data_IF_962664347083
#
_entry.id   IF_962664347083
#
_cell.length_a   1.000
_cell.length_b   1.000
_cell.length_c   1.000
_cell.angle_alpha   90.00
_cell.angle_beta   90.00
_cell.angle_gamma   90.00
#
_symmetry.space_group_name_H-M   'P 1'
#
loop_
_entity.id
_entity.type
_entity.pdbx_description
1 polymer ?
#
# COMPACT_ATOMS: atom_id res chain seq x y z
N UNK A 1 4.66 54.45 -4.40
CA UNK A 1 5.45 53.50 -6.01
C UNK A 1 4.47 52.30 -6.00
N UNK A 2 4.13 52.10 -6.95
CA UNK A 2 3.20 51.41 -7.51
C UNK A 2 3.77 50.62 -8.37
N UNK A 3 4.93 49.02 -8.02
CA UNK A 3 5.52 48.57 -9.39
C UNK A 3 4.26 47.31 -9.39
N UNK A 4 3.92 47.88 -10.54
CA UNK A 4 2.71 46.80 -11.33
C UNK A 4 3.89 46.21 -12.24
N UNK A 5 4.82 45.10 -11.92
CA UNK A 5 5.28 44.48 -12.92
C UNK A 5 4.24 43.71 -13.51
N UNK A 6 4.79 44.49 -15.30
CA UNK A 6 3.92 43.74 -16.45
C UNK A 6 4.71 42.33 -16.60
N UNK A 7 4.63 40.79 -16.32
CA UNK A 7 5.02 40.14 -17.53
C UNK A 7 4.74 40.10 -18.75
N UNK A 8 6.36 40.21 -19.40
CA UNK A 8 6.06 39.63 -20.40
C UNK A 8 5.57 38.61 -21.25
N UNK A 9 4.88 38.64 -22.23
CA UNK A 9 3.79 37.51 -22.91
C UNK A 9 4.47 36.12 -23.32
N UNK A 10 6.04 36.56 -23.39
CA UNK A 10 6.39 35.29 -23.44
C UNK A 10 6.57 34.60 -22.49
N UNK A 11 7.02 34.91 -21.12
CA UNK A 11 7.12 34.46 -20.02
C UNK A 11 5.43 33.95 -19.17
N UNK A 12 4.36 34.37 -19.62
CA UNK A 12 3.06 33.90 -19.45
C UNK A 12 2.70 33.06 -20.29
N UNK A 13 3.61 32.67 -21.78
CA UNK A 13 3.39 31.43 -22.99
C UNK A 13 4.18 30.35 -22.15
N UNK A 14 5.36 30.60 -21.14
CA UNK A 14 6.42 29.64 -21.16
C UNK A 14 5.92 28.96 -20.11
N UNK A 15 5.41 29.86 -19.06
CA UNK A 15 5.00 29.61 -17.83
C UNK A 15 3.66 28.54 -17.81
N UNK A 16 2.59 29.23 -18.77
CA UNK A 16 1.58 27.99 -19.69
C UNK A 16 2.07 26.68 -19.71
N UNK A 17 2.84 26.85 -20.66
CA UNK A 17 3.50 25.41 -21.40
C UNK A 17 4.13 24.60 -20.21
N UNK A 18 4.85 25.00 -19.50
CA UNK A 18 5.28 24.44 -18.22
C UNK A 18 4.46 23.93 -17.93
N UNK A 19 3.06 24.60 -17.24
CA UNK A 19 2.20 24.42 -16.20
C UNK A 19 1.05 22.92 -17.15
N UNK A 20 1.22 22.90 -18.49
CA UNK A 20 0.60 22.08 -19.40
C UNK A 20 1.36 20.66 -19.24
N UNK A 21 2.58 21.18 -19.82
CA UNK A 21 3.52 19.85 -19.96
C UNK A 21 3.67 18.87 -18.52
N UNK A 22 3.36 19.33 -17.31
CA UNK A 22 3.35 18.49 -15.85
C UNK A 22 2.30 18.40 -16.03
N UNK A 23 1.11 19.03 -16.15
CA UNK A 23 -0.22 17.80 -16.26
C UNK A 23 -0.28 16.74 -17.19
N UNK A 24 -0.15 16.79 -18.23
CA UNK A 24 -0.07 15.16 -19.29
C UNK A 24 0.62 14.15 -18.22
N UNK A 25 2.42 14.98 -18.59
CA UNK A 25 3.49 13.88 -17.55
C UNK A 25 2.24 13.31 -16.55
N UNK A 26 1.81 14.24 -15.30
CA UNK A 26 1.54 13.42 -14.11
C UNK A 26 0.05 12.88 -14.34
N UNK A 27 -0.63 13.76 -15.28
CA UNK A 27 -1.85 12.18 -15.72
C UNK A 27 -1.62 11.07 -15.91
N UNK A 28 -0.29 11.00 -17.01
CA UNK A 28 0.17 10.10 -17.70
C UNK A 28 0.58 8.47 -16.58
N UNK A 29 1.76 9.37 -15.86
CA UNK A 29 2.28 8.43 -14.83
C UNK A 29 1.00 7.97 -13.65
N UNK A 30 0.29 9.25 -13.34
CA UNK A 30 -0.98 8.51 -12.45
C UNK A 30 -1.63 7.30 -13.06
N UNK A 31 -2.31 7.52 -14.50
CA UNK A 31 -2.85 6.64 -15.48
C UNK A 31 -1.82 4.79 -15.44
N UNK A 32 -0.65 5.38 -15.74
CA UNK A 32 0.03 4.16 -16.06
C UNK A 32 0.20 3.03 -14.36
N UNK A 33 0.46 4.10 -13.16
CA UNK A 33 0.59 3.72 -11.83
C UNK A 33 -0.50 2.53 -11.77
N UNK A 34 -1.97 3.54 -12.05
CA UNK A 34 -3.02 2.39 -11.81
C UNK A 34 -3.44 1.30 -12.06
N UNK A 35 -3.38 2.14 -13.82
CA UNK A 35 -3.30 0.50 -14.24
C UNK A 35 -2.66 -1.16 -14.09
N UNK A 36 -1.21 -0.59 -14.00
CA UNK A 36 -0.07 -1.63 -13.33
C UNK A 36 -0.30 -1.89 -11.63
N UNK A 37 -0.69 -1.14 -11.05
CA UNK A 37 -1.48 -1.30 -9.44
C UNK A 37 -2.43 -2.54 -9.29
N UNK A 38 -3.39 -1.79 -10.30
CA UNK A 38 -4.56 -2.79 -10.62
C UNK A 38 -4.41 -4.46 -10.84
N UNK A 39 -3.22 -4.03 -11.41
CA UNK A 39 -3.06 -5.70 -12.19
C UNK A 39 -2.08 -6.68 -11.30
N UNK A 40 -1.22 -5.80 -10.69
CA UNK A 40 -0.51 -6.41 -9.31
C UNK A 40 -1.37 -6.98 -8.42
N UNK A 41 -1.93 -5.91 -7.98
CA UNK A 41 -2.83 -6.24 -6.57
C UNK A 41 -4.20 -7.19 -7.46
N UNK A 42 -4.22 -7.38 -8.57
CA UNK A 42 -5.49 -7.98 -8.41
C UNK A 42 -4.68 -9.71 -8.82
N UNK A 43 -3.59 -9.70 -9.62
CA UNK A 43 -3.20 -10.68 -9.97
C UNK A 43 -2.85 -11.56 -8.36
N UNK A 44 -2.51 -10.94 -7.60
CA UNK A 44 -2.30 -11.48 -5.98
C UNK A 44 -3.84 -11.99 -5.37
N UNK A 45 -4.72 -11.14 -5.57
CA UNK A 45 -5.82 -11.73 -5.28
C UNK A 45 -6.43 -12.98 -6.09
N UNK A 46 -6.57 -12.75 -6.85
CA UNK A 46 -6.70 -13.90 -8.04
C UNK A 46 -6.09 -15.61 -7.53
N UNK A 47 -4.63 -15.22 -7.40
CA UNK A 47 -3.72 -16.71 -6.60
C UNK A 47 -4.13 -16.68 -5.47
N UNK A 48 -4.62 -15.75 -4.65
CA UNK A 48 -4.94 -15.83 -3.19
C UNK A 48 -6.17 -16.80 -3.41
N UNK A 49 -7.34 -16.38 -3.88
CA UNK A 49 -8.71 -17.14 -3.92
C UNK A 49 -8.56 -18.59 -4.87
N UNK A 50 -7.41 -18.70 -5.90
CA UNK A 50 -7.47 -20.32 -6.08
C UNK A 50 -6.69 -20.65 -5.64
N UNK A 51 -5.99 -20.82 -4.90
CA UNK A 51 -5.02 -21.54 -4.09
C UNK A 51 -5.83 -21.90 -2.60
N UNK A 52 -7.00 -21.89 -2.36
CA UNK A 52 -8.35 -21.98 -1.35
C UNK A 52 -8.18 -23.11 -0.49
N UNK A 53 -7.20 -24.23 -0.87
CA UNK A 53 -7.36 -25.28 0.36
C UNK A 53 -6.09 -25.15 1.03
N UNK A 54 -5.33 -23.89 1.34
CA UNK A 54 -4.33 -23.10 1.84
C UNK A 54 -4.69 -22.06 2.79
N UNK A 55 -5.30 -21.60 2.50
CA UNK A 55 -5.77 -20.30 3.06
C UNK A 55 -5.44 -19.81 4.70
N UNK A 56 -4.45 -19.75 5.11
CA UNK A 56 -4.49 -19.33 6.48
C UNK A 56 -3.94 -17.92 6.90
N UNK A 57 -4.04 -17.61 7.90
CA UNK A 57 -5.02 -16.15 8.21
C UNK A 57 -3.98 -14.88 8.03
N UNK A 58 -2.69 -15.08 7.40
CA UNK A 58 -1.90 -13.98 7.02
C UNK A 58 -2.18 -13.93 5.47
N UNK A 59 -2.93 -15.19 4.93
CA UNK A 59 -3.14 -14.86 3.14
C UNK A 59 -4.52 -14.09 3.05
N UNK A 60 -5.85 -14.05 4.38
CA UNK A 60 -7.18 -13.79 4.29
C UNK A 60 -6.27 -12.09 4.41
N UNK A 61 -5.58 -11.50 5.67
CA UNK A 61 -5.33 -10.30 5.77
C UNK A 61 -4.33 -9.79 4.45
N UNK A 62 -3.95 -10.40 3.78
CA UNK A 62 -3.01 -10.09 2.57
C UNK A 62 -4.39 -9.75 1.30
N UNK A 63 -5.07 -10.72 1.37
CA UNK A 63 -6.75 -10.78 0.32
C UNK A 63 -6.92 -9.32 0.75
N UNK A 64 -7.54 -8.60 1.92
CA UNK A 64 -8.00 -7.76 2.32
C UNK A 64 -7.40 -6.99 1.69
N UNK A 65 -5.94 -6.83 1.53
CA UNK A 65 -4.95 -5.69 1.76
C UNK A 65 -5.25 -5.26 0.17
N UNK A 66 -5.02 -5.92 -1.13
CA UNK A 66 -5.18 -6.23 -2.65
C UNK A 66 -6.43 -5.43 -2.76
N UNK A 67 -7.69 -5.74 -1.88
CA UNK A 67 -8.80 -4.89 -2.18
C UNK A 67 -8.73 -3.38 -2.00
N UNK A 68 -8.41 -2.94 -1.06
CA UNK A 68 -7.85 -1.87 -0.80
C UNK A 68 -6.90 -1.23 -1.38
N UNK A 69 -5.60 -1.93 -2.26
CA UNK A 69 -4.87 -0.74 -2.95
C UNK A 69 -5.79 -1.27 -4.44
N UNK A 70 -6.54 -1.86 -4.69
CA UNK A 70 -7.17 -1.74 -6.12
C UNK A 70 -8.51 -0.72 -6.19
N UNK A 71 -9.37 -0.51 -4.58
CA UNK A 71 -9.83 1.02 -4.41
C UNK A 71 -9.44 2.02 -4.74
N UNK A 72 -7.82 2.31 -3.92
CA UNK A 72 -7.20 3.43 -4.45
C UNK A 72 -6.62 3.54 -5.70
N UNK A 73 -6.47 2.72 -6.65
CA UNK A 73 -5.81 2.70 -7.76
C UNK A 73 -6.63 2.96 -8.67
N UNK A 74 -8.44 2.46 -8.77
CA UNK A 74 -9.31 2.90 -9.22
C UNK A 74 -10.05 4.45 -8.85
N UNK A 75 -9.53 5.02 -8.08
CA UNK A 75 -9.95 6.52 -7.27
C UNK A 75 -9.11 7.07 -8.35
N UNK A 76 -7.84 7.05 -8.77
CA UNK A 76 -6.88 7.61 -9.10
C UNK A 76 -7.12 7.15 -10.75
N UNK A 77 -7.39 6.40 -11.13
CA UNK A 77 -7.51 6.14 -12.72
C UNK A 77 -8.93 6.67 -12.89
N UNK A 78 -10.09 6.63 -12.64
CA UNK A 78 -11.19 6.60 -12.46
C UNK A 78 -11.82 8.51 -12.42
N UNK A 79 -11.10 9.33 -11.16
CA UNK A 79 -11.20 10.63 -10.71
C UNK A 79 -9.75 11.31 -11.35
N UNK A 80 -8.97 11.00 -10.51
CA UNK A 80 -7.63 11.96 -10.50
C UNK A 80 -7.33 12.45 -12.01
N UNK A 81 -7.02 10.95 -12.76
CA UNK A 81 -6.42 11.13 -14.15
C UNK A 81 -7.56 11.59 -15.27
N UNK A 82 -9.06 11.51 -15.09
CA UNK A 82 -9.76 12.36 -16.04
C UNK A 82 -9.73 13.89 -15.67
N UNK A 83 -9.76 14.11 -14.44
CA UNK A 83 -9.79 15.54 -13.80
C UNK A 83 -8.96 16.54 -13.99
N UNK A 84 -7.49 15.77 -13.84
CA UNK A 84 -6.19 16.25 -14.38
C UNK A 84 -6.32 16.07 -16.02
N UNK A 85 -6.55 15.11 -16.82
CA UNK A 85 -6.35 15.36 -18.36
C UNK A 85 -7.08 16.46 -19.02
N UNK A 86 -8.41 16.64 -18.07
CA UNK A 86 -9.50 17.58 -18.62
C UNK A 86 -9.08 18.87 -17.92
N UNK A 87 -8.33 19.26 -16.90
CA UNK A 87 -8.34 20.19 -16.37
C UNK A 87 -9.38 20.42 -15.92
N UNK A 88 -10.56 19.72 -15.49
CA UNK A 88 -11.58 20.58 -15.08
C UNK A 88 -11.86 19.05 -14.01
N UNK A 89 -13.00 19.67 -13.03
CA UNK A 89 -14.07 18.49 -12.67
C UNK A 89 -15.34 18.44 -13.45
N UNK A 90 -15.52 17.07 -14.48
CA UNK A 90 -16.23 16.71 -15.30
C UNK A 90 -17.49 16.40 -14.28
N UNK A 91 -17.51 16.03 -13.28
CA UNK A 91 -18.39 16.27 -12.18
C UNK A 91 -18.93 16.78 -11.09
N UNK A 92 -19.79 17.24 -10.30
CA UNK A 92 -20.29 18.41 -8.80
C UNK A 92 -19.14 17.74 -8.18
N UNK A 93 -18.89 18.46 -6.98
CA UNK A 93 -17.69 18.80 -5.85
C UNK A 93 -18.33 18.10 -5.23
N UNK A 94 -19.28 16.74 -5.08
CA UNK A 94 -19.80 16.42 -4.15
C UNK A 94 -18.87 14.60 -4.36
N UNK A 95 -18.91 14.58 -5.87
CA UNK A 95 -18.31 13.49 -6.37
C UNK A 95 -16.82 13.30 -6.12
N UNK A 96 -16.34 14.42 -6.05
CA UNK A 96 -15.01 14.99 -5.63
C UNK A 96 -14.60 13.71 -4.13
N UNK A 97 -15.49 14.47 -3.65
CA UNK A 97 -15.76 14.27 -2.07
C UNK A 97 -15.56 12.77 -1.88
N UNK A 98 -17.08 11.88 -2.60
CA UNK A 98 -17.22 10.22 -2.56
C UNK A 98 -15.70 9.93 -3.28
N UNK A 99 -14.82 10.51 -3.96
CA UNK A 99 -13.76 9.71 -4.77
C UNK A 99 -12.47 9.87 -3.27
N UNK A 100 -12.63 11.02 -3.24
CA UNK A 100 -11.50 11.08 -2.06
C UNK A 100 -11.48 10.60 -0.75
N UNK A 101 -13.02 10.16 -0.48
CA UNK A 101 -13.50 9.03 0.42
C UNK A 101 -13.04 7.65 0.40
N UNK A 102 -13.04 7.29 -0.88
CA UNK A 102 -13.23 6.23 -1.43
C UNK A 102 -11.39 5.33 -1.90
N UNK A 103 -10.84 6.68 -2.00
CA UNK A 103 -8.99 6.40 -1.93
C UNK A 103 -8.79 6.78 -1.13
N UNK A 104 -9.00 7.87 -0.16
CA UNK A 104 -7.95 8.40 1.24
C UNK A 104 -8.27 8.10 2.32
N UNK A 105 -9.62 7.68 2.48
CA UNK A 105 -9.55 7.60 4.25
C UNK A 105 -10.02 5.77 4.66
N UNK A 106 -11.20 5.16 3.81
CA UNK A 106 -11.41 3.80 3.88
C UNK A 106 -10.48 2.77 3.89
N UNK A 107 -9.94 3.05 2.16
CA UNK A 107 -9.09 1.89 1.78
C UNK A 107 -7.60 2.09 2.10
N UNK A 108 -7.17 3.28 2.56
CA UNK A 108 -5.68 3.67 3.14
C UNK A 108 -5.83 3.26 4.47
N UNK A 109 -6.53 3.63 5.34
CA UNK A 109 -6.10 3.10 7.17
C UNK A 109 -6.32 1.68 7.01
N UNK A 110 -6.87 1.32 6.07
CA UNK A 110 -6.89 -0.26 5.78
C UNK A 110 -5.81 -1.16 5.49
N UNK A 111 -4.88 -0.27 4.97
CA UNK A 111 -3.44 -0.59 5.15
C UNK A 111 -2.33 -0.74 6.56
N UNK A 112 -2.72 -0.06 7.31
CA UNK A 112 -1.97 0.31 8.58
C UNK A 112 -2.92 -0.71 9.97
N UNK A 113 -3.89 -0.96 9.88
CA UNK A 113 -5.10 -2.11 10.64
C UNK A 113 -4.87 -2.96 10.02
N UNK A 114 -4.61 -3.60 8.44
CA UNK A 114 -4.01 -4.81 8.07
C UNK A 114 -2.97 -5.09 8.73
N UNK A 115 -2.32 -4.12 8.61
CA UNK A 115 -0.38 -4.38 9.41
C UNK A 115 -0.28 -4.79 10.63
N UNK A 116 -1.29 -3.89 11.29
CA UNK A 116 -1.37 -4.73 13.01
C UNK A 116 -1.91 -5.91 13.15
N UNK A 117 -3.00 -6.17 12.46
CA UNK A 117 -3.52 -7.52 12.44
C UNK A 117 -2.47 -8.17 11.77
N UNK A 118 -1.27 -8.26 10.60
CA UNK A 118 -0.38 -9.17 10.81
C UNK A 118 0.60 -9.22 11.48
N UNK A 119 0.73 -8.36 12.24
CA UNK A 119 1.57 -8.44 13.63
C UNK A 119 0.98 -9.49 14.68
N UNK A 120 0.04 -8.99 15.23
CA UNK A 120 -0.81 -9.43 16.04
C UNK A 120 -1.10 -11.18 16.03
N UNK A 121 -1.50 -11.47 14.49
CA UNK A 121 -1.69 -13.06 14.23
C UNK A 121 -0.43 -13.87 13.95
N UNK A 122 0.27 -13.51 13.95
CA UNK A 122 2.13 -13.75 13.75
C UNK A 122 2.49 -13.89 15.41
N UNK A 123 2.46 -12.52 16.62
CA UNK A 123 2.40 -13.29 17.61
C UNK A 123 1.81 -13.91 18.29
N UNK A 124 0.65 -13.86 18.21
CA UNK A 124 -0.14 -15.30 18.06
C UNK A 124 -0.14 -16.48 18.39
N UNK A 125 0.35 -16.61 17.00
CA UNK A 125 1.13 -17.86 16.63
C UNK A 125 2.43 -18.40 16.67
N UNK A 126 3.19 -17.46 17.32
CA UNK A 126 4.48 -17.94 17.87
C UNK A 126 4.69 -18.01 19.35
N UNK A 127 4.37 -16.95 20.54
CA UNK A 127 3.84 -17.44 21.63
C UNK A 127 2.80 -17.80 22.53
N UNK A 128 1.68 -17.97 21.60
CA UNK A 128 0.58 -18.75 22.45
C UNK A 128 0.47 -19.86 20.80
N UNK A 129 1.13 -20.68 21.07
CA UNK A 129 1.18 -21.99 20.03
C UNK A 129 -0.18 -22.73 20.48
N UNK A 130 -0.11 -22.81 21.28
CA UNK A 130 -1.22 -23.71 21.99
C UNK A 130 -3.02 -23.45 21.62
N UNK A 131 -2.89 -22.24 22.03
CA UNK A 131 -4.19 -21.25 21.54
C UNK A 131 -4.59 -21.26 20.26
N UNK A 132 -3.59 -21.24 19.59
CA UNK A 132 -3.32 -20.71 17.85
C UNK A 132 -3.76 -22.19 17.54
N UNK A 133 -3.32 -23.57 17.98
CA UNK A 133 -3.78 -25.29 17.32
C UNK A 133 -5.05 -25.30 17.64
N UNK A 134 -5.87 -24.41 18.23
CA UNK A 134 -7.23 -24.76 19.04
C UNK A 134 -8.11 -24.42 17.52
N UNK A 135 -8.86 -24.95 16.59
CA UNK A 135 -9.67 -24.76 16.05
C UNK A 135 -10.83 -23.94 16.35
N UNK A 136 -11.19 -22.80 16.00
CA UNK A 136 -12.00 -21.87 16.08
C UNK A 136 -12.68 -21.93 15.06
N UNK A 137 -14.51 -21.93 14.74
CA UNK A 137 -15.08 -21.91 13.93
C UNK A 137 -15.03 -20.49 12.95
N UNK A 138 -14.55 -19.66 13.59
CA UNK A 138 -14.23 -18.35 12.72
C UNK A 138 -12.81 -17.84 12.91
N UNK A 139 -11.55 -18.09 12.37
CA UNK A 139 -10.15 -17.41 12.26
C UNK A 139 -9.96 -16.03 12.65
N UNK A 140 -9.32 -15.65 14.06
CA UNK A 140 -8.99 -14.07 14.49
C UNK A 140 -8.63 -13.32 13.14
N UNK A 141 -7.75 -13.65 11.93
CA UNK A 141 -7.54 -12.72 11.00
C UNK A 141 -8.90 -12.43 10.16
N UNK A 142 -9.87 -13.17 9.93
CA UNK A 142 -11.04 -12.64 9.57
C UNK A 142 -11.65 -11.98 9.93
N UNK A 143 -12.10 -12.66 11.50
CA UNK A 143 -12.75 -11.00 12.33
C UNK A 143 -12.20 -10.28 12.62
N UNK A 144 -10.71 -9.82 12.43
CA UNK A 144 -9.63 -8.62 12.58
C UNK A 144 -10.24 -7.82 11.23
N UNK A 145 -10.28 -8.19 9.92
CA UNK A 145 -10.96 -7.85 8.84
C UNK A 145 -11.87 -7.26 8.96
N UNK A 146 -13.07 -7.67 9.42
CA UNK A 146 -14.38 -7.52 9.74
C UNK A 146 -14.88 -5.95 10.24
N UNK A 147 -13.64 -6.28 11.56
CA UNK A 147 -13.85 -5.44 12.69
C UNK A 147 -13.57 -4.08 12.01
N UNK A 148 -12.23 -4.11 11.44
CA UNK A 148 -11.48 -3.28 10.85
C UNK A 148 -12.24 -2.40 9.43
N UNK A 149 -12.61 -3.23 8.56
CA UNK A 149 -13.68 -2.89 7.75
C UNK A 149 -14.97 -1.69 7.85
N UNK A 150 -15.15 -3.03 9.12
CA UNK A 150 -16.58 -1.59 10.04
C UNK A 150 -15.83 -0.27 10.01
N UNK A 151 -14.64 -0.39 11.17
CA UNK A 151 -14.42 0.74 11.20
C UNK A 151 -14.11 1.72 10.01
N UNK A 152 -13.65 1.45 9.25
CA UNK A 152 -13.01 1.77 7.82
C UNK A 152 -14.25 2.89 7.32
N UNK A 153 -15.44 2.04 7.47
CA UNK A 153 -16.54 2.82 6.74
C UNK A 153 -17.44 4.01 7.62
N UNK A 154 -16.59 3.81 9.06
CA UNK A 154 -17.37 4.43 9.81
C UNK A 154 -16.82 6.12 9.56
N UNK A 155 -15.65 5.74 9.61
CA UNK A 155 -14.63 7.04 9.45
C UNK A 155 -14.89 7.42 8.40
N UNK A 156 -15.09 6.80 6.84
CA UNK A 156 -15.32 7.40 5.50
C UNK A 156 -16.55 7.78 5.70
N UNK A 157 -17.57 7.32 6.76
CA UNK A 157 -18.89 8.25 6.52
C UNK A 157 -19.04 9.68 7.20
N UNK A 158 -18.05 9.60 7.93
CA UNK A 158 -18.12 11.13 8.83
C UNK A 158 -17.09 12.24 7.80
N UNK A 159 -16.37 11.87 7.02
CA UNK A 159 -15.88 12.52 5.78
C UNK A 159 -16.78 12.68 4.46
N UNK A 160 -18.43 12.47 4.89
CA UNK A 160 -19.06 12.31 3.68
C UNK A 160 -19.58 14.09 3.36
N UNK A 161 -20.12 14.52 4.65
CA UNK A 161 -20.54 15.80 4.76
C UNK A 161 -19.52 17.05 3.86
N UNK A 162 -19.99 18.31 3.15
CA UNK A 162 -19.79 19.04 3.27
C UNK A 162 -18.46 19.42 3.83
N UNK A 163 -17.27 20.45 3.55
CA UNK A 163 -16.32 20.95 4.61
C UNK A 163 -15.52 19.56 5.42
N UNK A 164 -16.11 18.78 5.39
CA UNK A 164 -15.38 17.68 5.92
C UNK A 164 -14.18 16.39 5.38
N UNK A 165 -14.42 17.02 3.61
CA UNK A 165 -14.20 16.17 2.67
C UNK A 165 -12.71 15.98 2.91
N UNK A 166 -12.04 15.21 2.02
CA UNK A 166 -10.40 15.05 1.16
C UNK A 166 -10.96 14.87 -0.26
N UNK A 167 -10.23 15.51 -0.83
CA UNK A 167 -10.77 16.27 -2.42
C UNK A 167 -9.21 16.10 -3.07
N UNK A 168 -9.30 16.08 -4.45
CA UNK A 168 -8.39 16.03 -5.40
C UNK A 168 -8.59 17.57 -5.63
N UNK A 169 -7.41 18.20 -5.94
CA UNK A 169 -7.08 19.58 -6.04
C UNK A 169 -6.12 19.52 -7.33
N UNK A 170 -6.94 19.90 -8.57
CA UNK A 170 -6.53 19.45 -10.02
C UNK A 170 -5.25 20.65 -9.91
N UNK A 171 -5.64 22.01 -9.93
CA UNK A 171 -4.19 22.99 -9.68
C UNK A 171 -2.88 22.51 -9.03
N UNK A 172 -2.97 21.71 -7.91
CA UNK A 172 -1.82 21.11 -6.97
C UNK A 172 -1.38 19.98 -7.26
N UNK A 173 -2.49 19.30 -8.13
CA UNK A 173 -2.51 17.74 -8.51
C UNK A 173 -2.13 16.89 -7.30
N UNK A 174 -2.91 17.17 -6.16
CA UNK A 174 -2.41 16.82 -4.81
C UNK A 174 -4.05 16.28 -4.09
N UNK A 175 -4.06 15.31 -3.27
CA UNK A 175 -5.13 15.35 -2.49
C UNK A 175 -5.02 15.88 -1.33
N UNK A 176 -5.81 16.90 -0.89
CA UNK A 176 -5.80 17.47 0.15
C UNK A 176 -7.64 17.67 1.12
N UNK A 177 -6.90 17.66 2.30
CA UNK A 177 -8.42 18.13 3.26
C UNK A 177 -8.55 19.28 2.54
N UNK A 178 -10.10 19.41 2.52
CA UNK A 178 -11.15 20.70 2.24
C UNK A 178 -10.43 21.49 3.77
N UNK A 179 -10.33 23.20 3.17
CA UNK A 179 -10.64 24.02 4.04
C UNK A 179 -11.47 24.85 4.50
N UNK A 180 -10.87 23.70 5.55
CA UNK A 180 -12.68 23.48 6.81
C UNK A 180 -11.67 23.41 7.99
N UNK A 181 -12.12 23.70 9.29
CA UNK A 181 -11.95 23.34 10.66
C UNK A 181 -12.10 21.79 10.98
N UNK A 182 -13.68 21.46 10.24
CA UNK A 182 -13.33 19.58 10.27
C UNK A 182 -12.61 18.87 9.68
N UNK A 183 -12.18 19.40 8.19
CA UNK A 183 -11.47 18.35 7.41
C UNK A 183 -10.04 18.26 7.79
N UNK A 184 -9.26 19.44 8.30
CA UNK A 184 -8.50 19.61 8.98
C UNK A 184 -8.19 18.70 10.34
N UNK A 185 -8.51 19.21 11.04
CA UNK A 185 -8.75 18.34 12.71
C UNK A 185 -9.22 16.86 11.70
N UNK A 186 -10.04 16.61 10.93
CA UNK A 186 -10.16 15.10 10.55
C UNK A 186 -8.76 14.55 10.43
N UNK A 187 -8.62 15.19 9.49
CA UNK A 187 -6.80 14.40 8.69
C UNK A 187 -5.88 14.86 9.92
N UNK A 188 -5.74 15.42 11.29
CA UNK A 188 -4.88 15.32 12.28
C UNK A 188 -5.15 14.28 13.10
N UNK A 189 -6.65 13.92 13.49
CA UNK A 189 -6.91 12.52 13.91
C UNK A 189 -6.43 11.77 13.55
N UNK A 190 -6.77 11.42 11.98
CA UNK A 190 -6.27 10.46 10.95
C UNK A 190 -5.01 10.23 11.25
N UNK A 191 -3.99 11.31 11.13
CA UNK A 191 -2.83 11.47 10.88
C UNK A 191 -2.28 10.63 12.22
N UNK A 192 -2.81 10.68 13.17
CA UNK A 192 -2.27 10.40 14.97
C UNK A 192 -2.50 9.09 14.55
N UNK A 193 -3.68 8.42 14.33
CA UNK A 193 -4.57 7.17 14.64
C UNK A 193 -3.31 6.06 13.46
N UNK A 194 -3.03 6.54 11.97
CA UNK A 194 -2.19 5.93 11.48
C UNK A 194 -0.87 5.56 11.84
N UNK A 195 -0.01 6.66 12.84
CA UNK A 195 1.16 6.64 13.58
C UNK A 195 0.78 5.99 14.93
N UNK A 196 -0.04 5.88 15.50
CA UNK A 196 -0.27 5.19 16.96
C UNK A 196 -0.31 3.41 16.35
N UNK A 197 -1.31 2.90 15.18
CA UNK A 197 -1.41 1.82 14.23
C UNK A 197 -0.09 0.94 13.99
N UNK A 198 0.46 2.15 13.18
CA UNK A 198 2.38 1.76 12.98
C UNK A 198 3.24 1.49 14.68
N UNK A 199 2.97 2.40 15.54
CA UNK A 199 3.82 2.10 16.93
C UNK A 199 3.30 0.56 16.94
N UNK A 200 1.87 0.23 17.55
CA UNK A 200 1.63 -0.94 17.55
C UNK A 200 2.14 -2.21 17.07
N UNK A 201 2.01 -2.14 15.83
CA UNK A 201 2.76 -2.99 14.95
C UNK A 201 4.46 -3.66 14.94
N UNK A 202 4.52 -2.14 15.17
CA UNK A 202 6.23 -1.95 15.15
C UNK A 202 6.32 -2.94 16.94
N UNK A 203 5.70 -2.42 17.33
CA UNK A 203 6.12 -3.33 19.00
C UNK A 203 6.19 -4.66 18.61
N UNK A 204 5.08 -5.50 17.88
CA UNK A 204 5.02 -6.62 18.05
C UNK A 204 5.41 -7.15 16.98
N UNK A 205 6.15 -6.77 16.00
CA UNK A 205 7.15 -7.13 15.01
C UNK A 205 8.51 -7.39 15.72
N UNK A 206 9.20 -6.15 16.48
CA UNK A 206 10.06 -6.17 17.31
C UNK A 206 10.09 -7.03 18.40
N UNK A 207 9.19 -7.77 18.98
CA UNK A 207 9.03 -9.30 19.91
C UNK A 207 8.84 -10.13 19.48
N UNK A 208 8.43 -10.73 17.80
CA UNK A 208 8.47 -11.66 17.39
C UNK A 208 10.26 -11.63 16.35
N UNK A 209 11.13 -10.55 15.83
CA UNK A 209 11.64 -10.67 16.08
C UNK A 209 12.95 -11.59 17.06
N UNK A 210 12.82 -10.44 18.35
CA UNK A 210 13.49 -11.32 19.47
C UNK A 210 13.40 -12.93 19.52
N UNK A 211 12.04 -13.33 19.75
CA UNK A 211 11.79 -14.65 19.49
C UNK A 211 12.57 -15.40 18.41
N UNK A 212 12.34 -15.18 17.18
CA UNK A 212 13.20 -15.57 16.11
C UNK A 212 14.35 -15.45 16.06
N UNK A 213 15.10 -14.54 16.94
CA UNK A 213 16.94 -14.92 17.10
C UNK A 213 16.50 -15.91 17.87
N UNK A 214 16.33 -15.41 19.21
CA UNK A 214 16.31 -16.54 20.26
C UNK A 214 16.12 -18.23 20.01
N UNK A 215 15.14 -18.15 19.33
CA UNK A 215 14.56 -19.69 18.73
C UNK A 215 16.25 -20.04 17.58
N UNK A 216 16.82 -18.95 16.95
CA UNK A 216 17.66 -19.01 15.77
C UNK A 216 18.98 -19.58 16.92
N UNK A 217 19.06 -19.36 18.11
CA UNK A 217 20.81 -19.51 18.60
C UNK A 217 20.37 -20.86 19.75
N UNK A 218 18.92 -21.50 20.33
CA UNK A 218 19.18 -22.63 20.44
C UNK A 218 18.89 -23.36 19.69
N UNK A 219 18.63 -23.65 18.52
CA UNK A 219 18.38 -24.24 18.03
C UNK A 219 19.76 -25.64 17.75
N UNK A 220 19.37 -26.18 18.43
CA UNK A 220 21.04 -27.58 18.38
C UNK A 220 19.86 -28.38 18.58
N UNK A 221 20.02 -29.50 16.99
CA UNK A 221 19.48 -30.44 17.01
C UNK A 221 18.13 -31.10 16.65
N UNK A 222 17.58 -30.50 16.18
CA UNK A 222 15.68 -30.84 15.20
C UNK A 222 15.87 -30.51 13.72
N UNK A 223 15.54 -31.77 13.10
CA UNK A 223 15.46 -32.48 11.83
C UNK A 223 15.37 -31.26 10.96
N UNK A 224 16.44 -31.03 10.45
CA UNK A 224 17.28 -29.99 9.94
C UNK A 224 16.21 -29.49 8.81
N UNK A 225 16.02 -29.60 8.03
CA UNK A 225 15.59 -29.30 6.84
C UNK A 225 14.24 -28.83 6.57
N UNK A 226 13.07 -29.31 7.58
CA UNK A 226 11.76 -29.09 7.27
C UNK A 226 11.84 -27.75 8.24
N UNK A 227 12.57 -28.24 9.67
CA UNK A 227 13.02 -26.77 10.62
C UNK A 227 13.07 -25.77 10.03
N UNK A 228 14.39 -25.92 9.19
CA UNK A 228 14.72 -24.54 8.18
C UNK A 228 13.75 -24.07 7.10
N UNK A 229 13.15 -24.65 6.22
CA UNK A 229 12.28 -24.68 5.55
C UNK A 229 10.77 -23.08 6.01
N UNK A 230 10.52 -24.13 7.10
CA UNK A 230 9.48 -23.45 7.89
C UNK A 230 10.33 -21.71 8.58
N UNK A 231 11.21 -21.38 8.87
CA UNK A 231 11.93 -20.82 9.53
C UNK A 231 11.94 -19.68 8.16
N UNK A 232 12.85 -19.89 7.25
CA UNK A 232 12.85 -19.60 6.23
C UNK A 232 11.41 -18.51 5.57
N UNK A 233 10.48 -19.33 5.71
CA UNK A 233 8.91 -19.13 5.33
C UNK A 233 8.75 -17.64 6.18
N UNK A 234 8.44 -17.89 7.83
CA UNK A 234 7.93 -17.29 8.55
C UNK A 234 9.44 -16.15 8.20
N UNK A 235 10.42 -16.21 8.41
CA UNK A 235 11.28 -15.16 8.28
C UNK A 235 11.12 -13.86 7.10
N UNK A 236 10.69 -14.63 5.82
CA UNK A 236 10.38 -13.85 4.54
C UNK A 236 8.75 -13.23 4.94
N UNK A 237 7.75 -13.93 5.36
CA UNK A 237 6.75 -13.01 5.66
C UNK A 237 6.81 -12.27 6.60
N UNK A 238 7.70 -12.41 7.64
CA UNK A 238 8.37 -11.31 8.43
C UNK A 238 8.88 -10.09 8.18
N UNK A 239 9.89 -9.69 7.00
CA UNK A 239 10.73 -8.74 6.21
C UNK A 239 9.09 -7.93 5.31
N UNK A 240 8.47 -9.33 4.15
CA UNK A 240 7.37 -8.44 3.53
C UNK A 240 6.26 -7.53 4.54
N UNK A 241 5.97 -7.72 5.69
CA UNK A 241 5.03 -7.16 6.64
C UNK A 241 5.82 -5.69 6.97
N UNK A 242 7.23 -5.96 7.54
CA UNK A 242 8.12 -4.71 7.64
C UNK A 242 8.29 -3.81 6.31
N UNK A 243 8.77 -4.01 5.51
CA UNK A 243 8.78 -3.65 4.35
C UNK A 243 7.67 -2.52 4.23
N UNK A 244 6.58 -3.10 4.25
CA UNK A 244 5.48 -2.51 3.93
C UNK A 244 5.12 -1.56 4.87
N UNK A 245 5.46 -1.90 6.23
CA UNK A 245 4.87 -1.40 7.07
C UNK A 245 5.66 0.03 7.40
N UNK A 246 7.45 0.28 6.55
CA UNK A 246 8.12 1.21 6.88
C UNK A 246 7.67 1.92 5.39
N UNK A 247 7.11 1.67 4.14
CA UNK A 247 6.61 2.02 3.37
C UNK A 247 5.42 3.14 3.43
N UNK A 248 4.44 2.83 4.47
CA UNK A 248 3.19 3.49 4.64
C UNK A 248 3.65 3.98 5.32
N UNK A 249 4.55 4.56 6.37
CA UNK A 249 5.57 5.50 7.30
C UNK A 249 5.35 6.41 6.51
N UNK A 250 6.63 6.22 5.79
CA UNK A 250 7.12 7.46 4.52
C UNK A 250 6.23 8.04 3.88
N UNK A 251 5.16 7.12 3.47
CA UNK A 251 3.83 7.72 2.41
C UNK A 251 3.22 8.76 3.10
N UNK A 252 3.05 8.43 4.30
CA UNK A 252 2.31 9.47 5.56
C UNK A 252 3.03 10.49 5.95
N UNK A 253 3.72 10.86 6.54
CA UNK A 253 5.31 11.46 6.07
C UNK A 253 5.42 11.90 5.04
N UNK A 254 5.25 11.84 3.96
CA UNK A 254 5.82 12.36 2.62
C UNK A 254 3.77 13.40 2.40
N UNK A 255 3.49 12.32 2.74
CA UNK A 255 1.67 13.17 2.26
C UNK A 255 1.54 14.66 3.15
N UNK A 256 1.89 14.04 4.47
CA UNK A 256 1.23 15.16 5.84
C UNK A 256 2.24 16.01 6.00
N UNK A 257 3.74 16.22 6.07
CA UNK A 257 4.56 16.82 6.40
C UNK A 257 5.48 16.86 5.03
N UNK A 258 5.92 16.41 4.15
CA UNK A 258 7.13 17.02 3.00
C UNK A 258 6.69 17.64 2.24
N UNK A 259 5.75 16.99 1.83
CA UNK A 259 4.23 17.91 0.24
C UNK A 259 3.88 19.30 1.20
N UNK A 260 4.08 19.80 1.99
CA UNK A 260 3.87 21.24 2.78
C UNK A 260 5.18 21.99 2.45
N UNK A 261 6.31 21.28 2.54
CA UNK A 261 7.66 22.06 2.07
C UNK A 261 7.81 22.97 1.12
N UNK A 262 7.11 22.94 0.21
CA UNK A 262 7.25 23.80 -0.92
C UNK A 262 5.91 23.74 -1.84
N UNK A 263 5.56 24.96 -2.39
CA UNK A 263 3.78 25.05 -3.34
C UNK A 263 4.56 24.69 -4.41
N UNK A 264 5.33 24.82 -5.33
CA UNK A 264 5.83 24.28 -6.26
C UNK A 264 4.88 22.84 -6.60
N UNK A 265 4.25 23.18 -7.69
CA UNK A 265 2.76 21.84 -8.18
C UNK A 265 3.91 20.91 -8.50
N UNK A 266 4.79 20.63 -8.87
CA UNK A 266 5.31 19.40 -9.18
C UNK A 266 6.19 18.64 -8.01
N UNK A 267 6.07 19.38 -6.74
CA UNK A 267 6.69 18.81 -5.87
C UNK A 267 5.63 18.42 -4.98
N UNK A 268 4.48 19.11 -4.71
CA UNK A 268 3.16 18.39 -4.22
C UNK A 268 2.91 17.41 -4.94
N UNK A 269 3.21 17.32 -6.41
CA UNK A 269 2.71 15.73 -6.92
C UNK A 269 3.30 15.01 -6.32
N UNK A 270 4.50 15.17 -6.75
CA UNK A 270 5.46 13.75 -6.07
C UNK A 270 5.24 13.66 -4.71
N UNK A 271 5.17 13.96 -4.08
CA UNK A 271 5.23 13.72 -2.21
C UNK A 271 3.46 13.51 -1.93
N UNK A 272 2.72 14.15 -2.88
CA UNK A 272 1.16 13.84 -2.08
C UNK A 272 0.96 12.59 -3.64
N UNK A 273 0.44 12.94 -4.55
CA UNK A 273 -0.47 11.91 -5.46
C UNK A 273 0.89 10.67 -5.81
N UNK A 274 1.72 11.03 -6.13
CA UNK A 274 2.75 10.24 -6.77
C UNK A 274 2.86 9.19 -5.40
N UNK A 275 3.55 10.02 -4.41
CA UNK A 275 3.89 8.70 -2.62
C UNK A 275 2.10 8.12 -2.87
N UNK A 276 1.64 8.81 -2.44
CA UNK A 276 0.09 7.87 -2.57
C UNK A 276 -0.13 6.72 -3.17
N UNK A 277 -0.41 6.98 -4.47
CA UNK A 277 -0.69 5.78 -5.71
C UNK A 277 0.65 4.97 -5.79
N UNK A 278 1.91 5.68 -5.84
CA UNK A 278 3.36 4.74 -5.71
C UNK A 278 3.08 3.54 -4.15
N UNK A 279 2.77 3.76 -3.31
CA UNK A 279 2.73 2.80 -2.32
C UNK A 279 1.96 1.58 -2.11
N UNK A 280 0.73 1.51 -3.12
CA UNK A 280 -0.20 0.36 -3.17
C UNK A 280 0.26 -0.02 -4.12
N UNK A 281 0.99 0.39 -5.03
CA UNK A 281 1.55 -0.59 -6.53
C UNK A 281 2.72 -1.13 -5.73
N UNK A 282 3.39 -0.52 -5.18
CA UNK A 282 4.89 -0.52 -4.23
C UNK A 282 4.20 -2.05 -3.42
N UNK A 283 3.32 -2.17 -2.82
CA UNK A 283 2.60 -3.08 -1.60
C UNK A 283 2.58 -4.35 -2.23
N UNK A 284 1.77 -4.37 -3.52
CA UNK A 284 1.42 -5.79 -4.69
C UNK A 284 2.31 -6.07 -4.65
N UNK A 285 4.00 -5.35 -5.40
CA UNK A 285 4.80 -5.94 -6.13
C UNK A 285 5.57 -6.61 -4.86
N UNK A 286 5.70 -6.19 -3.93
CA UNK A 286 6.60 -6.87 -2.86
C UNK A 286 5.56 -8.33 -2.25
N UNK A 287 4.43 -7.93 -2.71
CA UNK A 287 3.60 -9.27 -2.31
C UNK A 287 3.91 -10.65 -3.38
N UNK A 288 4.16 -10.32 -4.49
CA UNK A 288 4.27 -11.27 -5.58
C UNK A 288 5.80 -11.27 -5.26
N UNK A 289 6.88 -10.59 -4.89
CA UNK A 289 8.06 -11.38 -4.85
C UNK A 289 8.18 -11.95 -3.62
N UNK A 290 7.58 -11.74 -2.57
CA UNK A 290 7.84 -12.35 -1.25
C UNK A 290 7.06 -13.72 -0.82
N UNK A 291 5.94 -13.49 -1.95
CA UNK A 291 5.04 -14.96 -1.59
C UNK A 291 4.91 -15.74 -3.19
N UNK A 292 5.78 -16.49 -3.57
CA UNK A 292 6.19 -17.23 -4.76
C UNK A 292 4.92 -18.37 -4.99
N UNK A 293 4.05 -18.41 -4.34
CA UNK A 293 3.15 -19.73 -3.85
C UNK A 293 2.19 -18.00 -5.22
N UNK A 294 2.00 -16.99 -4.90
CA UNK A 294 1.24 -16.03 -5.13
C UNK A 294 1.55 -15.50 -6.60
N UNK A 295 2.25 -16.09 -7.29
CA UNK A 295 3.06 -15.88 -8.59
C UNK A 295 1.60 -15.81 -9.61
N UNK A 296 1.94 -15.01 -10.56
CA UNK A 296 0.57 -15.70 -12.02
C UNK A 296 1.61 -16.46 -12.91
N UNK A 297 1.35 -17.31 -13.64
CA UNK A 297 1.49 -18.13 -14.36
C UNK A 297 2.77 -17.74 -15.42
N UNK A 298 2.34 -16.19 -15.35
CA UNK A 298 3.62 -15.23 -16.69
C UNK A 298 5.15 -15.64 -15.86
N UNK A 299 4.75 -15.17 -14.10
CA UNK A 299 5.96 -15.10 -13.08
C UNK A 299 6.36 -16.30 -13.55
N UNK A 300 6.21 -17.08 -12.88
CA UNK A 300 6.41 -19.21 -12.67
C UNK A 300 7.21 -19.17 -13.68
N UNK A 301 6.82 -19.01 -15.08
CA UNK A 301 7.60 -19.92 -16.69
C UNK A 301 9.12 -19.62 -16.40
N UNK A 302 9.07 -18.08 -16.12
CA UNK A 302 10.76 -17.56 -16.41
C UNK A 302 11.93 -18.27 -14.84
N UNK A 303 11.53 -19.05 -13.92
CA UNK A 303 12.25 -19.63 -12.85
C UNK A 303 12.49 -20.67 -13.18
N UNK A 304 11.00 -21.28 -13.79
CA UNK A 304 11.64 -22.98 -14.37
C UNK A 304 12.71 -22.92 -15.25
N UNK A 305 12.13 -21.81 -16.06
CA UNK A 305 13.50 -22.13 -17.67
C UNK A 305 15.28 -21.57 -16.42
N UNK A 306 15.31 -20.78 -15.68
CA UNK A 306 16.44 -20.28 -15.53
C UNK A 306 17.17 -21.22 -14.34
N UNK A 307 15.97 -22.19 -13.93
CA UNK A 307 16.36 -23.30 -12.95
C UNK A 307 16.67 -24.38 -13.53
N UNK A 308 16.06 -24.53 -14.33
CA UNK A 308 16.84 -25.57 -15.24
C UNK A 308 18.40 -25.48 -16.09
N UNK A 309 18.62 -23.97 -16.57
CA UNK A 309 19.68 -23.35 -16.87
C UNK A 309 20.70 -24.04 -15.79
N UNK A 310 20.44 -23.19 -14.49
CA UNK A 310 21.20 -23.88 -13.50
C UNK A 310 21.79 -25.35 -13.85
N UNK A 311 20.72 -26.17 -13.47
CA UNK A 311 20.66 -27.23 -13.31
C UNK A 311 21.88 -27.93 -14.67
N UNK A 312 21.52 -27.55 -15.79
CA UNK A 312 22.35 -27.97 -17.19
C UNK A 312 23.73 -27.61 -17.19
N UNK A 313 24.07 -26.60 -16.40
CA UNK A 313 25.39 -26.31 -16.14
C UNK A 313 26.23 -26.65 -15.09
N UNK A 314 25.32 -26.76 -13.98
CA UNK A 314 25.80 -27.79 -12.99
C UNK A 314 26.04 -29.15 -13.44
N UNK A 315 25.38 -30.02 -14.03
CA UNK A 315 25.11 -31.69 -14.56
C UNK A 315 26.34 -31.67 -15.76
N UNK A 316 26.74 -30.37 -16.09
CA UNK A 316 27.54 -30.64 -17.20
C UNK A 316 29.33 -30.13 -16.78
N UNK A 317 29.24 -29.59 -15.55
CA UNK A 317 30.73 -28.82 -14.96
C UNK A 317 30.89 -30.21 -14.00
N UNK A 318 30.06 -31.33 -13.68
CA UNK A 318 30.46 -32.60 -12.72
C UNK A 318 30.64 -33.77 -13.66
N UNK A 319 30.29 -33.73 -14.78
CA UNK A 319 30.88 -34.69 -15.83
C UNK A 319 32.12 -34.53 -16.74
N UNK A 320 32.72 -33.13 -16.29
CA UNK A 320 33.89 -33.00 -16.70
C UNK A 320 35.36 -32.73 -16.29
N UNK A 321 34.88 -33.57 -14.64
CA UNK A 321 35.93 -33.76 -13.57
C UNK A 321 36.42 -35.22 -13.42
#
# INVERSE_FOLDING_TARGET
MNNTTTMSSTEVHAENGGSEMLRVVAATIMFVLSVFGIFLNSSVFYGLVTQSSKIGGFFTLCGSKTISNNMICLTFLLWAVPCTSLNSYFLPHQVNIIFGQLGGWAPYIMGPFTQLCMAINRFCALFFTHLYSRSYPIPMSLTGVLIFWTISFIITSLGLPPGCGFIYVISRLAWEPEESECAVNFAIGFFHLVVATSVFANIFNTSIALKLIAMAAGATGIDESISVQRRKRRTRMYIQSVTQDCLHVMDTINCSIISHFSDAVWYRFVFSSLSFLGIHVFDGLIMILFNKQLRPVCFQQKETKISHLNYSVRVSTAVSN
#
